data_IF_411154153677
#
_entry.id   IF_411154153677
#
_cell.length_a   1.000
_cell.length_b   1.000
_cell.length_c   1.000
_cell.angle_alpha   90.00
_cell.angle_beta   90.00
_cell.angle_gamma   90.00
#
_symmetry.space_group_name_H-M   'P 1'
#
loop_
_entity.id
_entity.type
_entity.pdbx_description
1 polymer ?
#
# COMPACT_ATOMS: atom_id res chain seq x y z
N UNK A 1 -21.62 -27.71 19.14
CA UNK A 1 -20.81 -26.66 18.00
C UNK A 1 -19.57 -27.05 17.43
N UNK A 2 -19.57 -27.17 16.54
CA UNK A 2 -18.26 -27.48 15.28
C UNK A 2 -18.20 -26.00 15.42
N UNK A 3 -16.78 -25.66 15.59
CA UNK A 3 -16.14 -24.05 16.09
C UNK A 3 -16.11 -24.20 13.94
N UNK A 4 -16.70 -23.28 13.55
CA UNK A 4 -16.67 -23.33 12.12
C UNK A 4 -15.22 -22.32 12.06
N UNK A 5 -14.17 -23.05 11.41
CA UNK A 5 -12.51 -22.87 10.98
C UNK A 5 -13.06 -21.26 10.31
N UNK A 6 -12.59 -20.38 11.54
CA UNK A 6 -12.65 -19.16 10.61
C UNK A 6 -11.89 -18.65 9.23
N UNK A 7 -11.01 -19.79 9.08
CA UNK A 7 -10.25 -19.89 7.25
C UNK A 7 -11.69 -19.75 6.17
N UNK A 8 -13.03 -20.32 6.54
CA UNK A 8 -13.57 -20.43 5.59
C UNK A 8 -14.68 -18.94 5.05
N UNK A 9 -14.77 -17.89 6.24
CA UNK A 9 -15.42 -16.59 6.25
C UNK A 9 -13.93 -15.03 6.13
N UNK A 10 -13.03 -15.64 5.75
CA UNK A 10 -12.07 -14.77 5.62
C UNK A 10 -11.55 -14.44 4.07
N UNK A 11 -11.64 -12.80 3.91
CA UNK A 11 -11.17 -12.52 2.33
C UNK A 11 -9.33 -13.17 2.08
N UNK A 12 -9.65 -13.89 0.60
CA UNK A 12 -8.73 -13.49 0.31
C UNK A 12 -7.65 -12.61 -0.56
N UNK A 13 -6.23 -12.68 0.29
CA UNK A 13 -5.56 -11.49 0.54
C UNK A 13 -4.80 -11.50 -0.44
N UNK A 14 -4.15 -12.87 -1.46
CA UNK A 14 -3.46 -13.08 -1.90
C UNK A 14 -2.87 -12.26 -3.16
N UNK A 15 -4.44 -11.41 -3.53
CA UNK A 15 -4.50 -10.63 -4.95
C UNK A 15 -4.03 -9.67 -4.54
N UNK A 16 -4.14 -8.53 -3.13
CA UNK A 16 -3.47 -7.74 -2.96
C UNK A 16 -1.87 -7.92 -2.51
N UNK A 17 -1.51 -8.98 -1.91
CA UNK A 17 -0.10 -8.82 -1.26
C UNK A 17 0.78 -9.82 -2.13
N UNK A 18 -0.12 -10.58 -2.67
CA UNK A 18 0.75 -11.89 -3.30
C UNK A 18 0.88 -12.81 -2.17
N UNK A 19 1.44 -14.06 -2.35
CA UNK A 19 1.69 -15.30 -1.52
C UNK A 19 2.21 -15.10 -0.50
N UNK A 20 3.06 -13.91 -0.28
CA UNK A 20 3.73 -13.31 0.67
C UNK A 20 3.21 -12.89 1.93
N UNK A 21 1.47 -12.72 1.75
CA UNK A 21 0.66 -12.34 3.24
C UNK A 21 1.01 -11.04 3.58
N UNK A 22 2.17 -10.97 5.42
CA UNK A 22 2.29 -10.00 5.79
C UNK A 22 3.73 -9.09 5.02
N UNK A 23 4.32 -9.55 5.15
CA UNK A 23 5.73 -9.68 4.01
C UNK A 23 5.21 -8.58 2.76
N UNK A 24 4.33 -9.11 1.84
CA UNK A 24 4.29 -8.54 0.92
C UNK A 24 3.90 -6.94 1.26
N UNK A 25 3.29 -7.06 2.46
CA UNK A 25 2.51 -5.42 2.54
C UNK A 25 4.16 -4.47 2.71
N UNK A 26 5.18 -4.54 3.58
CA UNK A 26 6.25 -4.37 3.62
C UNK A 26 6.89 -4.10 2.03
N UNK A 27 7.18 -5.31 1.25
CA UNK A 27 7.81 -5.13 0.02
C UNK A 27 6.54 -4.03 -0.84
N UNK A 28 5.68 -3.93 -0.49
CA UNK A 28 4.49 -3.13 -1.35
C UNK A 28 5.00 -1.61 -1.08
N UNK A 29 5.34 -1.27 0.40
CA UNK A 29 5.55 0.08 1.19
C UNK A 29 7.12 0.26 0.86
N UNK A 30 7.98 -0.58 0.52
CA UNK A 30 9.27 -0.53 0.32
C UNK A 30 9.18 0.29 -1.55
N UNK A 31 8.48 -0.74 -2.09
CA UNK A 31 8.46 0.01 -3.73
C UNK A 31 7.96 1.50 -3.82
N UNK A 32 6.81 1.38 -2.88
CA UNK A 32 6.07 3.30 -3.30
C UNK A 32 7.39 4.30 -2.52
N UNK A 33 7.97 4.37 -1.41
CA UNK A 33 8.52 4.41 -0.89
C UNK A 33 10.26 5.16 -1.99
N UNK A 34 10.12 3.71 -2.58
CA UNK A 34 11.14 4.14 -3.31
C UNK A 34 10.89 5.09 -4.55
N UNK A 35 9.75 4.46 -5.32
CA UNK A 35 8.68 5.18 -6.60
C UNK A 35 8.53 6.33 -5.71
N UNK A 36 8.15 7.03 -4.77
CA UNK A 36 7.87 8.55 -4.29
C UNK A 36 9.11 9.36 -3.90
N UNK A 37 10.29 8.70 -4.01
CA UNK A 37 11.44 9.32 -4.03
C UNK A 37 12.08 9.64 -5.38
N UNK A 38 11.92 8.77 -6.22
CA UNK A 38 12.11 8.69 -7.77
C UNK A 38 11.14 10.20 -8.41
N UNK A 39 10.09 10.46 -7.93
CA UNK A 39 9.04 11.01 -8.30
C UNK A 39 9.26 11.98 -7.69
N UNK A 40 9.69 12.45 -6.72
CA UNK A 40 10.01 13.64 -6.22
C UNK A 40 11.24 14.54 -6.95
N UNK A 41 11.73 13.76 -7.25
CA UNK A 41 13.74 13.97 -7.95
C UNK A 41 13.38 14.30 -9.24
N UNK A 42 12.82 13.64 -9.83
CA UNK A 42 11.75 14.18 -11.40
C UNK A 42 11.41 14.95 -11.61
N UNK A 43 10.19 15.06 -10.94
CA UNK A 43 8.94 16.39 -11.12
C UNK A 43 8.67 17.26 -10.51
N UNK A 44 9.38 17.51 -9.52
CA UNK A 44 9.40 18.47 -8.27
C UNK A 44 9.53 19.92 -8.52
N UNK A 45 8.54 20.99 -8.93
CA UNK A 45 9.04 22.32 -9.47
C UNK A 45 9.03 22.31 -10.80
N UNK A 46 8.95 20.96 -11.91
CA UNK A 46 9.53 20.93 -13.22
C UNK A 46 8.20 20.21 -13.71
N UNK A 47 6.77 20.47 -13.11
CA UNK A 47 5.80 19.71 -13.67
C UNK A 47 5.34 20.90 -15.00
N UNK A 48 5.37 22.17 -14.85
CA UNK A 48 4.95 23.18 -15.98
C UNK A 48 5.92 23.23 -17.07
N UNK A 49 7.11 22.16 -17.27
CA UNK A 49 8.09 21.90 -18.30
C UNK A 49 7.26 20.65 -19.27
N UNK A 50 6.95 19.55 -18.47
CA UNK A 50 6.16 18.94 -19.35
C UNK A 50 5.45 19.02 -20.26
N UNK A 51 5.69 18.08 -21.34
CA UNK A 51 4.90 18.51 -22.49
C UNK A 51 3.61 17.25 -22.06
N UNK A 52 2.70 16.95 -23.18
CA UNK A 52 1.46 15.86 -22.91
C UNK A 52 2.34 14.56 -22.57
N UNK A 53 2.95 13.88 -22.84
CA UNK A 53 3.55 12.72 -22.80
C UNK A 53 4.20 12.65 -21.16
N UNK A 54 5.20 13.66 -21.01
CA UNK A 54 5.93 13.68 -20.16
C UNK A 54 5.25 13.78 -18.54
N UNK A 55 3.87 14.70 -18.71
CA UNK A 55 2.86 14.35 -17.74
C UNK A 55 2.01 13.00 -17.50
N UNK A 56 1.96 12.77 -18.50
CA UNK A 56 0.79 11.00 -18.76
C UNK A 56 1.79 10.35 -18.01
N UNK A 57 2.99 10.14 -18.39
CA UNK A 57 4.00 9.86 -17.70
C UNK A 57 4.43 9.52 -15.22
N UNK A 58 4.00 11.01 -15.20
CA UNK A 58 3.95 11.77 -14.26
C UNK A 58 3.05 11.39 -13.21
N UNK A 59 2.03 11.22 -14.21
CA UNK A 59 0.60 10.56 -13.97
C UNK A 59 0.43 9.00 -13.72
N UNK A 60 0.87 8.30 -14.44
CA UNK A 60 0.96 7.01 -14.41
C UNK A 60 1.70 6.68 -13.20
N UNK A 61 3.12 7.28 -13.24
CA UNK A 61 3.74 6.79 -11.68
C UNK A 61 3.50 7.49 -10.33
N UNK A 62 2.61 7.82 -10.26
CA UNK A 62 1.89 8.45 -9.28
C UNK A 62 1.05 7.39 -9.10
N UNK A 63 0.21 7.41 -10.21
CA UNK A 63 -0.80 6.29 -9.79
C UNK A 63 0.01 4.80 -9.60
N UNK A 64 1.05 4.12 -9.59
CA UNK A 64 1.55 3.29 -9.48
C UNK A 64 1.82 3.29 -7.83
N UNK A 65 2.34 4.38 -7.41
CA UNK A 65 2.98 4.68 -6.04
C UNK A 65 1.34 4.74 -4.77
N UNK A 66 0.64 5.36 -5.72
CA UNK A 66 -0.10 5.29 -4.80
C UNK A 66 -1.46 3.77 -4.61
N UNK A 67 -1.59 3.19 -5.83
CA UNK A 67 -2.09 1.69 -5.92
C UNK A 67 -1.06 0.58 -5.47
N UNK A 68 0.25 0.74 -4.74
CA UNK A 68 0.84 0.39 -3.75
C UNK A 68 0.53 0.26 -2.63
N UNK A 69 0.84 1.61 -2.33
CA UNK A 69 0.27 2.08 -1.01
C UNK A 69 -1.26 1.36 -0.78
N UNK A 70 -2.06 2.16 -1.30
CA UNK A 70 -3.44 1.39 -1.27
C UNK A 70 -3.83 -0.05 -0.75
N UNK A 71 -2.91 -0.60 -1.97
CA UNK A 71 -2.90 -2.64 -1.77
C UNK A 71 -2.44 -2.68 -0.45
N UNK A 72 -1.51 -2.25 0.27
CA UNK A 72 -0.80 -2.44 1.56
C UNK A 72 -2.20 -1.69 2.64
N UNK A 73 -2.84 -0.88 2.40
CA UNK A 73 -3.70 -0.02 3.21
C UNK A 73 -5.04 -1.57 3.30
N UNK A 74 -5.48 -1.63 1.95
CA UNK A 74 -6.51 -2.83 2.35
C UNK A 74 -6.18 -4.04 2.53
N UNK A 75 -4.77 -4.38 2.57
CA UNK A 75 -4.68 -5.65 3.34
C UNK A 75 -4.62 -5.41 5.03
N UNK A 76 -3.85 -4.67 5.21
CA UNK A 76 -4.56 -4.26 6.44
C UNK A 76 -5.55 -3.93 6.67
N UNK A 77 -6.67 -3.31 6.44
CA UNK A 77 -7.61 -3.19 7.25
C UNK A 77 -8.65 -4.08 6.98
N UNK A 78 -8.27 -4.89 5.91
CA UNK A 78 -9.60 -6.25 5.40
C UNK A 78 -9.09 -7.32 6.55
N UNK A 79 -7.51 -7.56 6.99
CA UNK A 79 -7.22 -8.40 8.33
C UNK A 79 -7.28 -7.81 9.05
N UNK A 80 -7.46 -6.65 9.58
CA UNK A 80 -7.72 -6.09 10.90
C UNK A 80 -9.28 -6.17 11.20
N UNK A 81 -10.29 -6.35 9.99
CA UNK A 81 -11.82 -6.20 10.15
C UNK A 81 -11.57 -7.89 10.80
N UNK A 82 -10.83 -9.11 10.36
CA UNK A 82 -11.52 -10.44 10.80
C UNK A 82 -11.26 -10.37 12.46
N UNK A 83 -10.69 -9.82 13.28
CA UNK A 83 -10.16 -10.05 14.28
C UNK A 83 -9.68 -8.51 14.76
N UNK A 84 -10.23 -7.33 15.62
CA UNK A 84 -9.88 -5.92 15.36
C UNK A 84 -9.46 -6.07 17.43
N UNK A 85 -9.31 -7.25 17.74
CA UNK A 85 -8.72 -7.66 19.38
C UNK A 85 -7.54 -7.97 19.18
N UNK A 86 -7.09 -8.24 18.47
CA UNK A 86 -5.30 -8.86 17.92
C UNK A 86 -4.90 -7.79 17.52
N UNK A 87 -3.44 -7.42 18.74
CA UNK A 87 -2.68 -6.84 18.43
C UNK A 87 -1.29 -6.68 17.50
N UNK A 88 -1.58 -7.93 16.48
CA UNK A 88 -0.26 -8.03 15.26
C UNK A 88 -1.61 -7.41 14.48
N UNK A 89 -2.65 -7.27 14.20
CA UNK A 89 -3.64 -6.44 13.42
C UNK A 89 -3.58 -4.82 13.51
N UNK A 90 -3.41 -4.75 14.73
CA UNK A 90 -3.60 -3.13 15.07
C UNK A 90 -2.11 -2.71 14.68
N UNK A 91 -1.27 -3.78 14.86
CA UNK A 91 0.42 -3.13 14.54
C UNK A 91 0.43 -2.71 12.96
N UNK A 92 0.21 -3.78 12.41
CA UNK A 92 0.07 -3.35 10.76
C UNK A 92 -0.76 -2.61 10.51
N UNK A 93 -1.84 -2.32 10.89
CA UNK A 93 -2.77 -0.53 10.69
C UNK A 93 -1.71 0.27 10.85
N UNK A 94 -1.09 0.64 12.09
CA UNK A 94 -0.65 1.42 12.93
C UNK A 94 0.74 1.95 11.40
N UNK A 95 1.71 0.37 11.21
CA UNK A 95 3.05 0.64 10.56
C UNK A 95 2.46 1.30 8.95
N UNK A 96 1.48 0.75 8.19
CA UNK A 96 0.86 1.21 6.99
C UNK A 96 0.29 2.86 7.12
N UNK A 97 -0.08 3.16 8.11
CA UNK A 97 -0.61 4.80 8.17
C UNK A 97 0.73 5.29 8.44
N UNK A 98 1.32 5.36 8.97
CA UNK A 98 2.88 6.09 9.54
C UNK A 98 3.75 5.53 8.11
N UNK A 99 3.82 4.65 7.32
CA UNK A 99 4.60 4.82 6.00
C UNK A 99 3.86 5.55 5.02
N UNK A 100 2.38 4.68 4.87
CA UNK A 100 1.97 5.24 4.05
C UNK A 100 1.97 7.34 3.90
N UNK A 101 1.71 7.96 5.13
CA UNK A 101 1.99 9.18 5.51
C UNK A 101 3.49 10.11 5.57
N UNK A 102 4.48 9.24 5.34
CA UNK A 102 6.01 9.55 4.80
C UNK A 102 5.85 9.74 3.49
N UNK A 103 5.27 8.55 2.71
CA UNK A 103 5.16 8.08 1.35
C UNK A 103 4.89 9.48 0.57
N UNK A 104 3.15 9.95 1.65
CA UNK A 104 2.22 10.81 0.31
C UNK A 104 3.22 12.36 0.85
N UNK A 105 4.12 12.27 1.93
CA UNK A 105 4.16 14.25 2.06
C UNK A 105 6.24 13.39 1.46
N UNK A 106 6.40 12.78 0.69
CA UNK A 106 7.82 13.36 0.42
C UNK A 106 8.18 14.35 -0.65
#
# INVERSE_FOLDING_TARGET
>A
MTATVLADVAWNLDDLVGADGPAGVDRLLDEAAEGATAFHDTYAGKVADLDGQGLSGAIAELAAIADAVGRAANYASLRFSTDTADPINGALIAKVQERGTAIETK
#
